data_IF_290410533092
#
_entry.id   IF_290410533092
#
_cell.length_a   1.000
_cell.length_b   1.000
_cell.length_c   1.000
_cell.angle_alpha   90.00
_cell.angle_beta   90.00
_cell.angle_gamma   90.00
#
_symmetry.space_group_name_H-M   'P 1'
#
loop_
_entity.id
_entity.type
_entity.pdbx_description
1 polymer ?
#
# COMPACT_ATOMS: atom_id res chain seq x y z
N UNK A 1 -48.29 35.54 5.27
CA UNK A 1 -46.66 35.21 5.73
C UNK A 1 -46.37 33.84 5.13
N UNK A 2 -46.06 33.45 4.20
CA UNK A 2 -45.49 31.91 3.87
C UNK A 2 -44.72 31.88 3.72
N UNK A 3 -43.56 31.40 3.97
CA UNK A 3 -41.99 31.18 3.40
C UNK A 3 -41.66 29.76 4.21
N UNK A 4 -41.88 28.72 3.93
CA UNK A 4 -41.39 27.62 3.85
C UNK A 4 -40.32 27.37 2.33
N UNK A 5 -38.84 27.64 2.69
CA UNK A 5 -37.93 27.51 1.48
C UNK A 5 -36.89 26.58 2.09
N UNK A 6 -37.11 25.22 1.85
CA UNK A 6 -36.27 24.57 1.63
C UNK A 6 -35.00 24.64 1.49
N UNK A 7 -35.33 24.16 3.05
CA UNK A 7 -33.28 22.84 3.39
C UNK A 7 -32.62 22.80 2.53
N UNK A 8 -32.06 23.02 1.18
CA UNK A 8 -31.03 22.38 0.47
C UNK A 8 -30.31 22.02 1.14
N UNK A 9 -30.46 20.61 1.65
CA UNK A 9 -28.61 20.12 2.10
C UNK A 9 -28.09 19.96 0.75
N UNK A 10 -26.93 20.59 0.70
CA UNK A 10 -25.91 20.57 -0.34
C UNK A 10 -24.98 20.06 0.22
N UNK A 11 -25.04 18.24 0.21
CA UNK A 11 -24.17 17.17 -0.21
C UNK A 11 -23.49 17.09 -0.97
N UNK A 12 -22.35 18.25 -0.64
CA UNK A 12 -20.91 18.57 -1.61
C UNK A 12 -20.09 17.35 -0.65
N UNK A 13 -19.78 16.82 -1.18
CA UNK A 13 -18.88 15.41 -0.60
C UNK A 13 -17.70 15.78 -1.41
N UNK A 14 -16.91 17.07 -0.53
CA UNK A 14 -15.64 17.22 -0.90
C UNK A 14 -14.49 17.08 0.01
N UNK A 15 -14.66 16.79 1.00
CA UNK A 15 -14.05 16.47 2.10
C UNK A 15 -13.24 15.67 2.91
N UNK A 16 -13.83 14.25 2.00
CA UNK A 16 -13.05 12.52 2.55
C UNK A 16 -11.87 12.42 1.91
N UNK A 17 -12.00 12.69 0.21
CA UNK A 17 -11.14 12.03 -0.49
C UNK A 17 -9.86 12.53 -0.13
N UNK A 18 -9.39 13.78 0.02
CA UNK A 18 -7.92 13.77 0.47
C UNK A 18 -7.66 13.36 1.56
N UNK A 19 -8.07 12.94 2.48
CA UNK A 19 -7.72 12.45 4.12
C UNK A 19 -7.82 10.98 3.52
N UNK A 20 -8.45 10.19 2.85
CA UNK A 20 -8.27 9.06 2.63
C UNK A 20 -6.34 8.63 1.70
N UNK A 21 -6.86 9.69 0.55
CA UNK A 21 -5.78 9.16 -0.73
C UNK A 21 -4.15 9.56 0.26
N UNK A 22 -4.31 10.77 1.08
CA UNK A 22 -2.88 11.09 2.22
C UNK A 22 -2.35 9.61 2.73
N UNK A 23 -3.33 9.16 3.42
CA UNK A 23 -3.42 7.78 4.25
C UNK A 23 -2.85 6.38 3.35
N UNK A 24 -2.98 6.68 2.10
CA UNK A 24 -2.86 5.21 1.05
C UNK A 24 -1.69 5.41 0.75
N UNK A 25 -0.99 7.24 0.32
CA UNK A 25 0.15 7.47 0.04
C UNK A 25 1.16 7.19 1.12
N UNK A 26 0.76 7.14 2.50
CA UNK A 26 1.80 6.77 3.36
C UNK A 26 2.14 5.24 3.63
N UNK A 27 0.80 4.95 3.71
CA UNK A 27 0.95 3.03 3.78
C UNK A 27 1.56 2.44 2.98
N UNK A 28 1.43 2.87 1.65
CA UNK A 28 2.33 2.42 0.39
C UNK A 28 3.97 2.60 0.23
N UNK A 29 4.07 3.65 0.99
CA UNK A 29 5.31 4.40 0.94
C UNK A 29 6.57 3.57 2.08
N UNK A 30 5.22 2.80 3.00
CA UNK A 30 6.02 2.14 4.17
C UNK A 30 5.78 0.37 3.77
N UNK A 31 5.09 0.01 3.09
CA UNK A 31 4.85 -0.96 2.25
C UNK A 31 5.86 -1.67 1.79
N UNK A 32 6.59 -0.77 0.60
CA UNK A 32 7.71 -0.83 0.22
C UNK A 32 8.44 -1.40 0.93
N UNK A 33 9.49 -0.51 2.23
CA UNK A 33 10.33 -0.58 3.09
C UNK A 33 10.08 -2.14 3.95
N UNK A 34 8.83 -2.27 4.45
CA UNK A 34 8.68 -3.78 4.98
C UNK A 34 8.78 -4.83 3.79
N UNK A 35 8.25 -4.85 2.76
CA UNK A 35 8.70 -5.82 1.73
C UNK A 35 10.35 -5.68 1.52
N UNK A 36 11.06 -4.63 1.20
CA UNK A 36 12.68 -4.58 0.91
C UNK A 36 12.72 -5.58 2.20
N UNK A 37 12.68 -5.14 3.70
CA UNK A 37 13.08 -5.63 4.29
C UNK A 37 12.74 -7.17 4.65
N UNK A 38 11.41 -7.99 4.20
CA UNK A 38 11.50 -9.12 4.41
C UNK A 38 12.06 -9.90 3.20
N UNK A 39 11.74 -9.48 2.28
CA UNK A 39 13.32 -9.88 0.91
C UNK A 39 14.87 -10.33 1.62
N UNK A 40 15.28 -9.30 2.30
CA UNK A 40 16.21 -9.32 2.92
C UNK A 40 16.46 -10.82 3.77
N UNK A 41 15.13 -10.74 4.12
CA UNK A 41 15.78 -11.73 5.95
C UNK A 41 15.75 -13.45 5.29
N UNK A 42 14.59 -12.71 3.81
CA UNK A 42 14.38 -14.50 3.06
C UNK A 42 15.74 -14.82 2.06
N UNK A 43 16.04 -13.56 1.61
CA UNK A 43 17.68 -13.92 1.29
C UNK A 43 18.69 -14.65 2.56
N UNK A 44 18.75 -14.25 3.85
CA UNK A 44 19.41 -14.40 4.32
C UNK A 44 18.93 -15.78 4.95
N UNK A 45 17.52 -16.51 5.13
CA UNK A 45 17.26 -17.79 5.57
C UNK A 45 17.74 -18.81 4.18
N UNK A 46 17.69 -18.07 3.20
CA UNK A 46 18.23 -18.94 1.72
C UNK A 46 19.78 -19.66 1.81
N UNK A 47 20.10 -18.52 2.95
CA UNK A 47 21.92 -18.23 2.60
C UNK A 47 22.06 -19.37 4.33
N UNK A 48 21.43 -19.21 5.15
CA UNK A 48 22.02 -19.81 6.43
C UNK A 48 21.28 -20.91 6.81
N UNK A 49 19.87 -21.21 6.38
CA UNK A 49 19.22 -22.31 6.64
C UNK A 49 19.63 -23.26 6.25
N UNK A 50 19.33 -24.55 6.66
CA UNK A 50 19.05 -26.16 6.23
C UNK A 50 17.74 -26.77 6.38
N UNK A 51 16.37 -26.02 7.01
CA UNK A 51 15.30 -26.63 6.96
C UNK A 51 14.72 -26.36 5.58
N UNK A 52 14.34 -27.78 4.90
CA UNK A 52 13.82 -27.62 3.71
C UNK A 52 12.70 -26.55 3.41
N UNK A 53 11.39 -26.50 4.71
CA UNK A 53 10.45 -25.65 4.95
C UNK A 53 10.83 -24.09 4.88
N UNK A 54 12.05 -24.02 6.13
CA UNK A 54 11.96 -22.59 6.18
C UNK A 54 12.21 -21.88 4.52
N UNK A 55 13.52 -22.69 3.85
CA UNK A 55 13.95 -22.47 2.57
C UNK A 55 12.69 -22.39 1.57
N UNK A 56 12.14 -23.16 1.38
CA UNK A 56 10.76 -22.94 0.48
C UNK A 56 9.67 -21.72 1.08
N UNK A 57 9.54 -21.54 2.35
CA UNK A 57 8.90 -19.88 2.59
C UNK A 57 9.67 -18.88 2.26
N UNK A 58 10.90 -18.82 2.48
CA UNK A 58 11.59 -17.83 1.87
C UNK A 58 11.84 -17.28 0.46
N UNK A 59 11.61 -18.66 -0.23
CA UNK A 59 11.85 -18.47 -1.55
C UNK A 59 10.51 -17.83 -2.05
N UNK A 60 9.41 -18.08 -1.64
CA UNK A 60 7.62 -17.92 -1.66
C UNK A 60 7.68 -16.63 -1.40
N UNK A 61 8.28 -16.02 0.05
CA UNK A 61 8.21 -14.94 0.55
C UNK A 61 8.86 -13.75 -0.30
N UNK A 62 10.08 -14.05 -0.62
CA UNK A 62 10.51 -13.47 -2.01
C UNK A 62 10.19 -13.06 -3.06
N UNK A 63 9.70 -14.06 -3.98
CA UNK A 63 9.10 -14.05 -5.50
C UNK A 63 7.82 -13.46 -5.13
N UNK A 64 7.07 -13.32 -4.09
CA UNK A 64 5.63 -12.63 -3.92
C UNK A 64 6.00 -11.03 -3.74
N UNK A 65 6.67 -10.50 -3.29
CA UNK A 65 6.62 -9.39 -2.38
C UNK A 65 7.57 -8.37 -3.65
N UNK A 66 8.60 -9.60 -3.95
CA UNK A 66 9.47 -8.41 -5.34
C UNK A 66 8.49 -7.89 -6.02
N UNK A 67 7.39 -8.80 -6.95
CA UNK A 67 6.45 -8.11 -8.04
C UNK A 67 5.36 -6.64 -7.31
N UNK A 68 5.26 -7.18 -6.14
CA UNK A 68 4.35 -6.28 -4.99
C UNK A 68 5.15 -4.92 -4.50
N UNK A 69 6.41 -4.58 -4.92
CA UNK A 69 7.02 -3.62 -4.81
C UNK A 69 6.78 -2.86 -5.68
N UNK A 70 6.84 -3.65 -7.18
CA UNK A 70 6.48 -2.69 -8.60
C UNK A 70 5.13 -2.21 -8.65
N UNK A 71 4.29 -3.00 -8.42
CA UNK A 71 2.81 -2.51 -8.56
C UNK A 71 2.90 -1.59 -7.60
N UNK A 72 3.27 -1.25 -6.07
CA UNK A 72 3.44 -0.30 -5.20
C UNK A 72 3.82 0.54 -5.99
N UNK A 73 5.18 0.70 -6.07
CA UNK A 73 6.35 2.19 -7.11
C UNK A 73 5.33 2.66 -8.05
N UNK A 74 4.72 1.72 -9.18
CA UNK A 74 4.14 1.75 -9.97
C UNK A 74 3.01 2.45 -9.71
N UNK A 75 1.59 2.51 -8.39
CA UNK A 75 0.78 3.19 -8.05
C UNK A 75 1.09 4.49 -7.45
N UNK A 76 1.76 4.29 -6.61
CA UNK A 76 2.54 5.76 -6.13
C UNK A 76 3.12 6.92 -7.35
N UNK A 77 3.88 6.14 -8.38
CA UNK A 77 4.25 7.10 -9.70
C UNK A 77 2.95 7.66 -10.34
N UNK A 78 1.79 7.10 -10.71
CA UNK A 78 1.08 7.46 -11.29
C UNK A 78 0.24 8.72 -10.02
N UNK A 79 -0.18 8.32 -8.77
CA UNK A 79 -0.44 9.59 -8.16
C UNK A 79 0.59 10.79 -8.43
N UNK A 80 1.44 10.77 -7.82
CA UNK A 80 2.77 12.13 -7.90
C UNK A 80 2.54 12.42 -9.43
N UNK A 81 2.36 12.17 -10.42
CA UNK A 81 2.53 12.58 -11.89
C UNK A 81 0.93 13.04 -12.18
N UNK A 82 0.00 13.53 -11.41
CA UNK A 82 -1.17 14.14 -11.28
C UNK A 82 -1.09 14.97 -10.67
#
# INVERSE_FOLDING_TARGET
MSRNSDMGVDTTGSGRASGFQGNDIMFAQMMISHHEQAIQMSNFALLTSTNPEVLTLAKNIRNAQAPEILQIKGWLKSRILH
#
